data_IF_665157666564
#
_entry.id   IF_665157666564
#
_cell.length_a   1.000
_cell.length_b   1.000
_cell.length_c   1.000
_cell.angle_alpha   90.00
_cell.angle_beta   90.00
_cell.angle_gamma   90.00
#
_symmetry.space_group_name_H-M   'P 1'
#
loop_
_entity.id
_entity.type
_entity.pdbx_description
1 polymer ?
#
# COMPACT_ATOMS: atom_id res chain seq x y z
N UNK A 1 18.98 48.72 -33.28
CA UNK A 1 17.48 49.44 -32.34
C UNK A 1 17.61 47.75 -31.98
N UNK A 2 17.37 47.62 -30.40
CA UNK A 2 16.43 48.42 -29.46
C UNK A 2 17.33 49.04 -28.17
N UNK A 3 17.67 50.11 -27.73
CA UNK A 3 17.76 50.66 -26.71
C UNK A 3 16.93 50.05 -25.52
N UNK A 4 17.75 49.34 -24.46
CA UNK A 4 17.30 49.44 -23.11
C UNK A 4 17.49 50.76 -22.51
N UNK A 5 16.86 51.56 -21.83
CA UNK A 5 17.46 52.56 -21.17
C UNK A 5 17.08 51.96 -19.59
N UNK A 6 18.14 52.37 -18.86
CA UNK A 6 18.37 52.30 -17.56
C UNK A 6 17.77 53.99 -16.78
N UNK A 7 16.18 53.27 -16.28
CA UNK A 7 16.11 54.13 -15.18
C UNK A 7 15.89 53.81 -13.83
N UNK A 8 16.87 54.19 -12.78
CA UNK A 8 16.75 54.30 -11.51
C UNK A 8 15.54 54.62 -10.94
N UNK A 9 14.79 54.15 -9.89
CA UNK A 9 14.40 55.06 -8.87
C UNK A 9 14.49 54.19 -7.30
N UNK A 10 15.59 54.32 -6.63
CA UNK A 10 15.76 54.30 -5.39
C UNK A 10 14.65 55.19 -4.46
N UNK A 11 13.35 54.59 -4.05
CA UNK A 11 13.29 54.89 -2.26
C UNK A 11 12.70 53.98 -1.46
N UNK A 12 12.55 54.25 -0.23
CA UNK A 12 12.67 53.52 0.66
C UNK A 12 11.32 53.08 1.22
N UNK A 13 11.59 52.39 2.18
CA UNK A 13 10.90 51.07 3.42
C UNK A 13 9.67 52.01 3.75
N UNK A 14 8.45 51.40 3.92
CA UNK A 14 7.40 51.44 5.19
C UNK A 14 7.30 50.33 5.55
N UNK A 15 7.22 49.85 6.56
CA UNK A 15 6.27 48.77 7.32
C UNK A 15 5.42 49.17 8.11
N UNK A 16 4.10 48.36 7.74
CA UNK A 16 2.97 47.66 8.76
C UNK A 16 1.62 47.55 8.31
N UNK A 17 1.33 46.31 8.65
CA UNK A 17 -0.29 46.32 9.09
C UNK A 17 -1.99 46.50 8.63
N UNK A 18 -2.14 45.07 8.41
CA UNK A 18 -3.87 44.49 8.81
C UNK A 18 -4.51 45.46 7.98
N UNK A 19 -5.52 44.76 6.45
CA UNK A 19 -6.78 44.20 6.69
C UNK A 19 -7.12 43.92 5.45
N UNK A 20 -7.91 42.37 5.27
CA UNK A 20 -8.64 42.03 4.21
C UNK A 20 -8.67 41.37 3.20
N UNK A 21 -8.17 40.53 2.83
CA UNK A 21 -8.07 39.48 1.72
C UNK A 21 -9.49 38.32 2.33
N UNK A 22 -10.39 39.02 1.55
CA UNK A 22 -11.74 37.84 1.59
C UNK A 22 -12.18 37.39 -0.04
N UNK A 23 -11.94 35.66 0.26
CA UNK A 23 -12.19 34.86 -0.79
C UNK A 23 -11.72 33.51 -0.09
N UNK A 24 -12.46 33.44 1.19
CA UNK A 24 -12.84 32.20 1.37
C UNK A 24 -13.32 31.34 -0.62
N UNK A 25 -12.48 30.21 -0.85
CA UNK A 25 -12.45 29.34 -1.51
C UNK A 25 -12.46 28.50 -0.82
N UNK A 26 -13.47 27.48 -0.07
CA UNK A 26 -13.75 26.36 0.50
C UNK A 26 -13.70 25.44 -0.11
N UNK A 27 -12.68 24.88 -0.64
CA UNK A 27 -12.02 23.59 -1.43
C UNK A 27 -12.44 22.83 0.15
N UNK A 28 -13.39 21.90 0.64
CA UNK A 28 -13.70 21.17 1.77
C UNK A 28 -14.03 19.90 1.24
N UNK A 29 -12.87 19.65 0.22
CA UNK A 29 -12.18 17.73 0.55
C UNK A 29 -11.26 17.38 0.83
N UNK A 30 -11.13 18.05 2.38
CA UNK A 30 -10.35 17.28 3.36
C UNK A 30 -11.14 15.35 3.62
N UNK A 31 -10.44 14.63 2.43
CA UNK A 31 -10.94 13.33 2.29
C UNK A 31 -10.43 12.59 3.73
N UNK A 32 -11.42 12.10 4.52
CA UNK A 32 -11.67 11.47 5.96
C UNK A 32 -10.04 10.83 6.08
N UNK A 33 -9.31 11.67 7.17
CA UNK A 33 -8.39 11.26 7.46
C UNK A 33 -8.51 10.40 9.36
N UNK A 34 -9.35 9.22 8.91
CA UNK A 34 -9.27 7.84 10.28
C UNK A 34 -8.19 7.24 9.26
N UNK A 35 -7.43 6.43 8.68
CA UNK A 35 -6.56 5.18 8.55
C UNK A 35 -6.15 5.40 10.16
N UNK A 36 -6.47 4.14 10.74
CA UNK A 36 -5.82 3.32 11.65
C UNK A 36 -4.87 3.17 10.54
N UNK A 37 -3.48 3.72 10.52
CA UNK A 37 -2.54 2.57 9.63
C UNK A 37 -1.76 1.44 10.05
N UNK A 38 -2.24 0.67 9.59
CA UNK A 38 -1.66 -1.00 9.75
C UNK A 38 -0.62 -1.01 9.19
N UNK A 39 0.88 -0.63 9.60
CA UNK A 39 1.59 -0.88 9.40
C UNK A 39 1.99 -1.90 8.55
N UNK A 40 1.79 -3.11 9.25
CA UNK A 40 2.61 -4.43 8.33
C UNK A 40 1.45 -4.72 7.65
N UNK A 41 0.28 -4.59 7.67
CA UNK A 41 -0.88 -4.54 6.67
C UNK A 41 0.18 -4.06 4.98
N UNK A 42 0.58 -2.46 5.13
CA UNK A 42 1.02 -1.47 4.08
C UNK A 42 2.37 -2.18 3.94
N UNK A 43 2.88 -2.70 4.42
CA UNK A 43 4.53 -3.11 4.12
C UNK A 43 3.73 -4.66 3.61
N UNK A 44 3.39 -5.93 3.52
CA UNK A 44 3.02 -6.64 3.09
C UNK A 44 2.45 -6.56 1.66
N UNK A 45 1.55 -5.29 1.81
CA UNK A 45 1.33 -5.00 0.39
C UNK A 45 2.08 -4.27 -0.52
N UNK A 46 2.78 -3.31 0.24
CA UNK A 46 3.64 -3.34 -1.74
C UNK A 46 4.66 -4.23 -2.03
N UNK A 47 4.94 -5.30 -1.65
CA UNK A 47 5.70 -6.40 -1.76
C UNK A 47 4.76 -7.30 -2.72
N UNK A 48 3.70 -7.52 -1.72
CA UNK A 48 2.43 -8.37 -2.74
C UNK A 48 2.77 -7.90 -4.47
N UNK A 49 1.89 -6.32 -4.14
CA UNK A 49 1.73 -5.86 -5.38
C UNK A 49 2.82 -5.72 -6.73
N UNK A 50 4.18 -5.83 -6.19
CA UNK A 50 5.36 -5.61 -6.76
C UNK A 50 5.27 -6.99 -7.19
N UNK A 51 5.43 -8.65 -6.28
CA UNK A 51 5.48 -9.89 -6.71
C UNK A 51 4.17 -9.62 -7.91
N UNK A 52 2.75 -9.90 -7.71
CA UNK A 52 1.70 -10.04 -8.47
C UNK A 52 1.16 -9.32 -9.44
N UNK A 53 1.74 -7.53 -9.56
CA UNK A 53 0.64 -6.75 -10.61
C UNK A 53 1.73 -7.56 -11.77
N UNK A 54 2.98 -7.88 -12.36
CA UNK A 54 3.54 -8.40 -13.42
C UNK A 54 2.91 -9.70 -13.86
N UNK A 55 2.39 -10.32 -12.61
CA UNK A 55 2.33 -11.43 -12.82
C UNK A 55 0.83 -11.45 -13.91
N UNK A 56 -0.03 -10.98 -12.76
CA UNK A 56 -1.25 -10.67 -13.48
C UNK A 56 -1.25 -9.92 -14.67
N UNK A 57 -0.47 -8.99 -15.01
CA UNK A 57 -0.63 -8.01 -16.20
C UNK A 57 0.06 -8.73 -17.67
N UNK A 58 0.81 -9.60 -17.20
CA UNK A 58 1.32 -9.87 -18.68
C UNK A 58 2.10 -11.61 -18.18
N UNK A 59 1.86 -12.31 -17.10
CA UNK A 59 2.17 -13.35 -16.47
C UNK A 59 3.58 -13.62 -16.53
N UNK A 60 3.83 -12.30 -15.88
CA UNK A 60 5.39 -12.39 -15.50
C UNK A 60 5.85 -13.05 -14.34
N UNK A 61 6.32 -13.85 -14.19
CA UNK A 61 6.79 -14.39 -12.41
C UNK A 61 8.09 -14.26 -12.36
N UNK A 62 9.20 -13.16 -12.99
CA UNK A 62 9.97 -12.72 -12.67
C UNK A 62 10.55 -12.21 -11.31
N UNK A 63 9.67 -11.79 -11.05
CA UNK A 63 9.55 -10.49 -9.86
C UNK A 63 9.21 -11.49 -8.62
N UNK A 64 7.44 -12.53 -8.94
CA UNK A 64 7.82 -13.31 -7.57
C UNK A 64 9.05 -14.44 -7.04
N UNK A 65 9.75 -14.58 -8.13
CA UNK A 65 10.78 -15.87 -8.12
C UNK A 65 12.00 -15.24 -7.20
N UNK A 66 12.26 -13.62 -7.51
CA UNK A 66 13.07 -13.21 -6.72
C UNK A 66 12.66 -12.49 -5.32
N UNK A 67 11.39 -12.26 -5.15
CA UNK A 67 10.38 -11.90 -4.02
C UNK A 67 10.34 -12.64 -2.95
N UNK A 68 10.02 -13.81 -3.39
CA UNK A 68 8.99 -14.46 -2.32
C UNK A 68 9.81 -14.98 -0.95
N UNK A 69 10.90 -14.88 -1.04
CA UNK A 69 11.58 -15.24 0.21
C UNK A 69 11.13 -13.98 1.34
N UNK A 70 11.69 -12.56 0.64
CA UNK A 70 10.85 -11.35 1.25
C UNK A 70 9.71 -11.26 1.82
N UNK A 71 8.53 -12.21 0.72
CA UNK A 71 7.17 -12.38 1.11
C UNK A 71 6.86 -12.97 2.28
N UNK A 72 7.79 -14.32 2.18
CA UNK A 72 7.92 -15.12 3.53
C UNK A 72 8.03 -14.52 4.62
N UNK A 73 8.75 -13.56 4.65
CA UNK A 73 9.38 -13.21 6.06
C UNK A 73 8.64 -11.62 6.42
N UNK A 74 7.97 -10.94 5.73
CA UNK A 74 6.84 -9.65 6.16
C UNK A 74 5.84 -10.51 6.28
N UNK A 75 5.14 -11.87 5.69
CA UNK A 75 4.58 -12.66 5.93
C UNK A 75 4.39 -13.27 7.83
N UNK A 76 5.88 -13.35 7.93
CA UNK A 76 6.04 -14.44 9.33
C UNK A 76 6.05 -12.96 10.39
N UNK A 77 6.88 -11.69 9.76
CA UNK A 77 6.42 -10.54 10.95
C UNK A 77 5.05 -10.25 11.44
N UNK A 78 4.52 -10.48 10.15
CA UNK A 78 3.27 -10.12 10.21
C UNK A 78 2.27 -10.45 11.18
N UNK A 79 2.63 -12.26 10.98
CA UNK A 79 1.87 -13.17 11.75
C UNK A 79 2.19 -12.85 13.42
N UNK A 80 3.17 -12.36 13.59
CA UNK A 80 4.17 -12.57 15.12
C UNK A 80 3.72 -10.72 15.61
N UNK A 81 3.15 -9.98 14.71
CA UNK A 81 3.38 -8.69 14.99
C UNK A 81 1.84 -8.43 16.24
N UNK A 82 1.74 -7.61 16.72
CA UNK A 82 0.86 -7.04 17.65
C UNK A 82 -1.22 -6.86 16.79
N UNK A 83 -1.62 -7.22 16.72
CA UNK A 83 -2.80 -6.96 15.72
C UNK A 83 -3.86 -5.58 16.59
N UNK A 84 -4.05 -4.64 15.79
CA UNK A 84 -5.37 -4.16 16.22
C UNK A 84 -6.32 -4.43 16.60
N UNK A 85 -7.30 -3.64 17.82
CA UNK A 85 -7.69 -4.28 18.68
C UNK A 85 -9.03 -4.71 17.95
N UNK A 86 -9.64 -3.99 16.58
CA UNK A 86 -10.26 -4.37 15.88
C UNK A 86 -10.27 -5.49 14.90
N UNK A 87 -9.16 -5.91 14.91
CA UNK A 87 -9.06 -7.10 14.27
C UNK A 87 -8.44 -7.99 14.79
N UNK A 88 -7.84 -7.99 16.31
CA UNK A 88 -7.60 -9.30 17.25
C UNK A 88 -8.21 -10.02 17.50
N UNK A 89 -8.63 -10.88 16.50
CA UNK A 89 -9.73 -12.49 16.71
C UNK A 89 -8.83 -13.35 16.16
N UNK A 90 -9.69 -14.53 16.15
CA UNK A 90 -9.53 -15.82 15.62
C UNK A 90 -9.44 -15.85 14.71
N UNK A 91 -10.35 -15.54 13.57
CA UNK A 91 -10.46 -15.08 12.37
C UNK A 91 -9.30 -14.45 11.55
N UNK A 92 -8.80 -13.14 11.74
CA UNK A 92 -7.82 -12.99 11.65
C UNK A 92 -6.46 -13.42 11.59
N UNK A 93 -6.53 -13.99 12.71
CA UNK A 93 -5.31 -14.80 12.87
C UNK A 93 -5.12 -15.72 12.37
N UNK A 94 -6.18 -16.67 12.03
CA UNK A 94 -6.19 -17.70 11.25
C UNK A 94 -5.88 -17.37 9.86
N UNK A 95 -6.13 -16.40 9.28
CA UNK A 95 -6.00 -15.53 8.04
C UNK A 95 -4.18 -15.18 7.62
N UNK A 96 -3.95 -14.79 8.83
CA UNK A 96 -2.31 -14.55 9.38
C UNK A 96 -1.49 -16.11 9.04
N UNK A 97 -1.78 -17.08 10.01
CA UNK A 97 -1.51 -18.05 9.57
C UNK A 97 -1.10 -18.90 8.36
N UNK A 98 -2.22 -18.86 7.93
CA UNK A 98 -2.59 -19.16 6.45
C UNK A 98 -1.54 -18.45 5.69
N UNK A 99 -1.58 -16.66 5.61
CA UNK A 99 -0.47 -16.33 4.71
C UNK A 99 0.94 -16.72 4.94
N UNK A 100 1.16 -16.61 6.06
CA UNK A 100 2.49 -16.83 6.52
C UNK A 100 2.85 -18.69 6.07
N UNK A 101 1.98 -19.65 5.94
CA UNK A 101 2.34 -20.61 5.23
C UNK A 101 2.41 -20.93 4.01
N UNK A 102 1.28 -20.29 3.26
CA UNK A 102 1.82 -20.09 2.16
C UNK A 102 2.43 -19.46 1.34
N UNK A 103 2.97 -18.40 1.91
CA UNK A 103 4.32 -17.45 1.35
C UNK A 103 5.41 -18.21 1.24
N UNK A 104 5.39 -19.26 2.29
CA UNK A 104 6.82 -20.05 2.36
C UNK A 104 6.82 -21.05 1.42
N UNK A 105 5.80 -21.85 1.48
CA UNK A 105 5.58 -22.69 0.51
C UNK A 105 5.37 -22.48 -0.84
N UNK A 106 5.38 -21.04 -1.30
CA UNK A 106 5.65 -20.65 -2.53
C UNK A 106 6.92 -19.98 -2.71
N UNK A 107 8.07 -19.86 -1.85
CA UNK A 107 8.88 -19.24 -1.86
C UNK A 107 9.98 -20.81 -1.78
N UNK A 108 9.45 -22.42 -1.40
CA UNK A 108 9.96 -23.03 -1.18
C UNK A 108 9.99 -24.02 -2.58
N UNK A 109 8.30 -24.22 -3.38
CA UNK A 109 8.39 -24.20 -4.55
C UNK A 109 9.08 -23.67 -5.81
N UNK A 110 9.66 -22.22 -5.50
CA UNK A 110 10.61 -22.10 -6.26
C UNK A 110 11.55 -22.35 -6.49
N UNK A 111 12.35 -22.76 -5.24
CA UNK A 111 13.38 -23.43 -4.95
C UNK A 111 13.54 -24.51 -5.52
N UNK A 112 12.39 -25.52 -5.83
CA UNK A 112 12.45 -26.74 -6.01
C UNK A 112 12.11 -26.87 -7.70
N UNK A 113 12.15 -25.21 -8.24
CA UNK A 113 12.04 -25.40 -9.65
C UNK A 113 10.72 -25.77 -10.31
N UNK A 114 9.13 -25.75 -9.21
CA UNK A 114 8.28 -25.89 -9.49
C UNK A 114 7.73 -24.73 -11.00
N UNK A 115 6.80 -25.86 -11.59
CA UNK A 115 6.29 -24.86 -12.84
C UNK A 115 5.85 -23.67 -13.20
N UNK A 116 6.00 -22.98 -13.88
CA UNK A 116 4.65 -21.48 -13.96
C UNK A 116 3.49 -21.43 -13.82
N UNK A 117 3.08 -22.57 -13.91
CA UNK A 117 1.38 -22.69 -14.21
C UNK A 117 1.21 -22.87 -12.61
N UNK A 118 2.12 -23.50 -11.52
CA UNK A 118 1.92 -23.88 -10.05
C UNK A 118 2.13 -22.76 -8.89
N UNK A 119 3.22 -21.90 -9.89
CA UNK A 119 3.56 -20.06 -9.61
C UNK A 119 2.44 -19.77 -9.41
N UNK A 120 2.00 -19.28 -10.54
CA UNK A 120 1.04 -18.55 -10.83
C UNK A 120 -0.28 -18.90 -10.22
N UNK A 121 -0.59 -20.07 -9.79
CA UNK A 121 -1.84 -20.38 -9.03
C UNK A 121 -1.52 -20.27 -7.24
N UNK A 122 -0.97 -20.11 -7.11
CA UNK A 122 0.14 -20.18 -5.98
C UNK A 122 0.02 -18.90 -5.43
N UNK A 123 0.80 -17.86 -6.27
CA UNK A 123 0.55 -16.69 -6.42
C UNK A 123 -0.71 -15.42 -5.90
N UNK A 124 -1.94 -16.23 -7.43
CA UNK A 124 -2.95 -15.97 -7.14
C UNK A 124 -3.67 -15.92 -5.60
N UNK A 125 -3.68 -17.21 -5.28
CA UNK A 125 -4.21 -17.83 -4.19
C UNK A 125 -3.94 -16.59 -2.62
N UNK A 126 -2.52 -16.67 -2.58
CA UNK A 126 -1.74 -15.75 -1.91
C UNK A 126 -2.42 -14.13 -1.89
N UNK A 127 -2.54 -13.48 -3.19
CA UNK A 127 -3.06 -12.28 -3.30
C UNK A 127 -4.40 -12.54 -2.74
N UNK A 128 -5.30 -13.42 -3.15
CA UNK A 128 -6.95 -13.19 -2.62
C UNK A 128 -6.75 -13.50 -1.22
N UNK A 129 -5.86 -14.15 -0.57
CA UNK A 129 -5.79 -14.18 0.84
C UNK A 129 -5.36 -13.04 2.06
N UNK A 130 -4.55 -12.29 1.03
CA UNK A 130 -4.24 -10.90 1.42
C UNK A 130 -5.53 -10.21 1.30
N UNK A 131 -6.50 -9.98 0.17
CA UNK A 131 -7.59 -9.28 -0.16
C UNK A 131 -8.42 -9.67 1.28
N UNK A 132 -8.92 -11.27 1.57
CA UNK A 132 -9.42 -11.11 2.70
C UNK A 132 -9.24 -10.66 4.33
N UNK A 133 -7.91 -10.16 4.65
CA UNK A 133 -7.27 -9.67 5.54
C UNK A 133 -7.59 -7.96 5.65
N UNK A 134 -7.30 -7.58 4.23
CA UNK A 134 -7.73 -6.27 4.43
C UNK A 134 -9.38 -5.88 4.22
N UNK A 135 -10.16 -6.95 3.55
CA UNK A 135 -11.50 -6.67 3.96
C UNK A 135 -12.01 -6.91 5.36
N UNK A 136 -11.61 -7.39 6.03
CA UNK A 136 -11.64 -7.69 7.89
C UNK A 136 -11.45 -6.39 8.26
N UNK A 137 -10.11 -6.01 7.92
CA UNK A 137 -9.57 -4.91 8.55
C UNK A 137 -10.48 -3.29 7.70
N UNK A 138 -10.94 -3.20 6.38
CA UNK A 138 -12.08 -2.02 6.26
C UNK A 138 -13.43 -2.48 6.86
N UNK A 139 -13.55 -3.59 7.04
CA UNK A 139 -15.08 -4.38 7.59
C UNK A 139 -14.98 -3.85 8.69
N UNK A 140 -14.02 -3.58 9.81
CA UNK A 140 -13.86 -2.97 11.25
C UNK A 140 -13.56 -2.15 11.30
N UNK A 141 -13.44 -1.17 10.17
CA UNK A 141 -13.80 0.48 10.25
C UNK A 141 -14.73 1.35 9.48
N UNK A 142 -15.73 0.09 9.21
CA UNK A 142 -16.96 0.51 8.32
C UNK A 142 -17.01 1.32 6.82
N UNK A 143 -15.50 0.48 6.58
CA UNK A 143 -15.64 1.22 5.05
C UNK A 143 -15.92 -0.19 4.52
N UNK A 144 -17.21 0.08 3.15
CA UNK A 144 -17.48 -1.06 2.78
C UNK A 144 -16.52 -1.07 1.47
N UNK A 145 -15.24 -1.89 1.07
CA UNK A 145 -14.73 -1.63 -0.45
C UNK A 145 -15.41 -2.72 -1.48
N UNK A 146 -15.14 -1.84 -2.45
CA UNK A 146 -15.95 -2.41 -3.72
C UNK A 146 -14.58 -2.81 -4.35
N UNK A 147 -14.58 -4.23 -4.90
CA UNK A 147 -13.64 -4.49 -5.84
C UNK A 147 -14.09 -4.55 -7.21
N UNK A 148 -13.22 -4.27 -8.03
CA UNK A 148 -12.93 -4.20 -9.51
C UNK A 148 -12.52 -5.16 -9.98
N UNK A 149 -12.84 -5.91 -10.17
CA UNK A 149 -11.48 -7.36 -10.80
C UNK A 149 -11.71 -7.07 -12.32
#
# INVERSE_FOLDING_TARGET
>A
MKTKLFLTFLWLAILAACAKKEEAQVNEDTASTEVNDWAELDSFHMIMAEAFHPFKDSANLEPVKTLAEELASEADKWAAAALPANVDNDEVKGMLAKLKTDTRSLADKIKAGATNEELGADLTTLHDSFHGIMEAWNKSKGKEHKHDH
#
